data_IF_675438917450
#
_entry.id   IF_675438917450
#
_cell.length_a   1.000
_cell.length_b   1.000
_cell.length_c   1.000
_cell.angle_alpha   90.00
_cell.angle_beta   90.00
_cell.angle_gamma   90.00
#
_symmetry.space_group_name_H-M   'P 1'
#
loop_
_entity.id
_entity.type
_entity.pdbx_description
1 polymer ?
#
# COMPACT_ATOMS: atom_id res chain seq x y z
N UNK A 1 -35.40 28.78 20.94
CA UNK A 1 -34.63 28.12 19.87
C UNK A 1 -33.93 26.92 19.73
N UNK A 2 -33.84 25.70 19.62
CA UNK A 2 -32.65 24.71 19.67
C UNK A 2 -31.32 25.00 18.89
N UNK A 3 -30.11 25.07 19.16
CA UNK A 3 -29.35 25.19 18.18
C UNK A 3 -29.35 23.95 17.05
N UNK A 4 -29.33 24.64 15.42
CA UNK A 4 -28.98 23.89 14.77
C UNK A 4 -28.17 22.92 14.77
N UNK A 5 -28.24 21.56 14.91
CA UNK A 5 -27.02 20.42 15.33
C UNK A 5 -26.32 20.32 13.73
N UNK A 6 -24.56 20.78 13.49
CA UNK A 6 -23.97 20.06 12.64
C UNK A 6 -24.35 18.33 12.89
N UNK A 7 -23.95 17.87 11.67
CA UNK A 7 -23.07 17.34 10.83
C UNK A 7 -24.57 17.18 9.90
N UNK A 8 -23.35 17.51 8.80
CA UNK A 8 -23.94 16.60 7.28
C UNK A 8 -23.45 15.21 7.29
N UNK A 9 -24.37 14.23 7.66
CA UNK A 9 -23.87 12.66 7.50
C UNK A 9 -23.37 12.68 5.81
N UNK A 10 -21.94 13.15 5.95
CA UNK A 10 -21.20 12.17 4.43
C UNK A 10 -21.46 11.13 4.54
N UNK A 11 -22.08 10.53 3.48
CA UNK A 11 -22.25 9.17 3.37
C UNK A 11 -20.62 8.55 3.54
N UNK A 12 -20.11 7.77 4.01
CA UNK A 12 -18.71 6.90 3.28
C UNK A 12 -18.83 6.28 2.33
N UNK A 13 -18.62 6.90 1.41
CA UNK A 13 -18.43 6.36 0.32
C UNK A 13 -17.19 5.66 0.22
N UNK A 14 -17.38 4.28 -0.06
CA UNK A 14 -16.37 3.69 -0.23
C UNK A 14 -15.11 4.16 -1.00
N UNK A 15 -14.34 4.60 -0.51
CA UNK A 15 -12.60 5.41 -1.86
C UNK A 15 -12.71 3.90 -2.39
N UNK A 16 -12.77 4.04 -3.93
CA UNK A 16 -12.48 3.06 -4.79
C UNK A 16 -10.72 2.29 -4.29
N UNK A 17 -10.63 1.05 -4.29
CA UNK A 17 -9.26 0.51 -3.57
C UNK A 17 -8.71 0.65 -5.03
N UNK A 18 -7.23 0.59 -4.96
CA UNK A 18 -6.16 0.69 -6.41
C UNK A 18 -5.92 -0.55 -6.09
N UNK A 19 -5.32 -1.18 -7.54
CA UNK A 19 -5.09 -2.42 -7.08
C UNK A 19 -3.31 -2.45 -7.80
N UNK A 20 -2.14 -2.76 -6.28
CA UNK A 20 -1.06 -2.62 -6.34
C UNK A 20 -0.65 -4.04 -6.45
N UNK A 21 0.65 -4.37 -7.54
CA UNK A 21 1.64 -5.65 -7.63
C UNK A 21 2.62 -5.33 -6.43
N UNK A 22 2.67 -6.24 -5.36
CA UNK A 22 3.79 -6.08 -4.84
C UNK A 22 4.89 -7.06 -4.57
N UNK A 23 6.34 -6.92 -5.22
CA UNK A 23 7.56 -7.44 -5.95
C UNK A 23 8.20 -7.84 -4.86
N UNK A 24 8.55 -9.18 -3.99
CA UNK A 24 9.77 -9.48 -2.36
C UNK A 24 10.61 -9.80 -3.49
N UNK A 25 11.56 -9.87 -3.01
CA UNK A 25 13.19 -9.37 -3.60
C UNK A 25 13.73 -10.37 -2.50
N UNK A 26 14.71 -11.24 -2.65
CA UNK A 26 16.14 -12.06 -1.49
C UNK A 26 17.16 -10.27 -2.24
N UNK A 27 17.79 -10.10 -1.17
CA UNK A 27 19.13 -9.33 -0.95
C UNK A 27 20.06 -9.18 -2.46
N UNK A 28 19.92 -10.55 -3.31
CA UNK A 28 20.88 -10.57 -4.43
C UNK A 28 19.56 -10.49 -5.28
N UNK A 29 18.41 -9.83 -5.36
CA UNK A 29 17.78 -9.44 -6.02
C UNK A 29 16.83 -10.54 -7.30
N UNK A 30 16.92 -11.77 -6.96
CA UNK A 30 15.90 -12.86 -6.85
C UNK A 30 14.58 -12.48 -6.17
N UNK A 31 13.74 -12.85 -7.35
CA UNK A 31 12.07 -12.75 -6.85
C UNK A 31 12.24 -13.65 -5.36
N UNK A 32 11.53 -13.41 -4.61
CA UNK A 32 10.89 -14.50 -3.84
C UNK A 32 9.49 -14.89 -3.93
N UNK A 33 8.65 -13.77 -3.90
CA UNK A 33 6.99 -13.99 -3.79
C UNK A 33 6.39 -12.72 -4.86
N UNK A 34 5.60 -12.73 -5.37
CA UNK A 34 4.87 -11.52 -6.15
C UNK A 34 3.54 -11.89 -5.34
N UNK A 35 2.42 -10.70 -4.71
CA UNK A 35 1.33 -11.03 -4.51
C UNK A 35 0.86 -9.48 -5.28
N UNK A 36 -0.54 -9.73 -4.84
CA UNK A 36 -1.76 -7.94 -5.27
C UNK A 36 -2.01 -7.57 -3.78
N UNK A 37 -1.75 -6.33 -3.48
CA UNK A 37 -2.51 -5.70 -2.92
C UNK A 37 -3.52 -4.66 -2.98
N UNK A 38 -4.90 -4.32 -2.43
CA UNK A 38 -5.81 -3.51 -2.51
C UNK A 38 -5.81 -2.33 -1.68
N UNK A 39 -5.54 -0.94 -1.35
CA UNK A 39 -5.49 0.06 -1.02
C UNK A 39 -6.23 1.60 -1.84
N UNK A 40 -6.33 2.30 -0.73
CA UNK A 40 -7.04 3.72 -1.02
C UNK A 40 -5.96 4.77 -1.34
N UNK A 41 -4.73 4.65 -1.27
CA UNK A 41 -3.12 5.59 -1.21
C UNK A 41 -2.22 4.71 -1.86
N UNK A 42 -1.04 5.33 -2.22
CA UNK A 42 0.17 5.19 -2.60
C UNK A 42 0.63 5.03 -0.67
N UNK A 43 0.19 5.97 0.03
CA UNK A 43 0.73 5.91 1.39
C UNK A 43 0.85 4.58 2.26
N UNK A 44 -0.61 4.22 2.32
CA UNK A 44 -1.14 3.03 2.64
C UNK A 44 -0.65 1.31 1.68
N UNK A 45 -0.32 1.59 0.61
CA UNK A 45 -0.12 0.51 -0.15
C UNK A 45 1.16 0.22 0.33
N UNK A 46 2.25 1.32 0.86
CA UNK A 46 3.72 1.26 1.09
C UNK A 46 3.66 0.87 2.57
N UNK A 47 2.68 1.12 3.14
CA UNK A 47 2.68 0.73 4.53
C UNK A 47 2.43 -0.72 5.17
N UNK A 48 1.81 -1.39 4.34
CA UNK A 48 1.16 -2.69 3.96
C UNK A 48 1.95 -3.29 3.35
N UNK A 49 2.89 -3.14 2.30
CA UNK A 49 3.85 -3.46 1.55
C UNK A 49 5.25 -3.86 2.55
N UNK A 50 5.38 -3.07 3.16
CA UNK A 50 6.49 -3.03 4.41
C UNK A 50 6.36 -4.02 5.52
N UNK A 51 4.76 -3.91 5.98
CA UNK A 51 4.72 -5.26 6.78
C UNK A 51 4.54 -6.52 6.39
N UNK A 52 4.21 -6.55 5.25
CA UNK A 52 4.26 -7.76 4.57
C UNK A 52 5.86 -8.31 4.19
N UNK A 53 6.10 -7.34 3.60
CA UNK A 53 7.85 -7.71 3.23
C UNK A 53 8.52 -8.50 4.37
N UNK A 54 8.66 -7.65 5.84
CA UNK A 54 9.16 -8.07 6.90
C UNK A 54 10.71 -7.95 6.65
N UNK A 55 11.27 -6.81 6.42
CA UNK A 55 12.00 -6.31 6.48
C UNK A 55 12.94 -6.78 5.08
N UNK A 56 12.32 -7.92 3.94
CA UNK A 56 12.93 -8.48 3.24
C UNK A 56 12.32 -7.03 2.26
N UNK A 57 13.95 -7.61 0.81
CA UNK A 57 13.60 -6.27 -0.19
C UNK A 57 12.30 -6.63 -0.83
N UNK A 58 11.87 -5.68 -1.76
CA UNK A 58 10.72 -5.37 -2.46
C UNK A 58 10.49 -4.40 -3.55
N UNK A 59 9.66 -4.29 -4.48
CA UNK A 59 9.13 -2.97 -5.35
C UNK A 59 7.54 -3.17 -5.29
N UNK A 60 7.43 -1.89 -4.96
CA UNK A 60 5.67 -1.71 -5.41
C UNK A 60 5.11 -1.01 -6.75
N UNK A 61 4.22 -1.78 -7.54
CA UNK A 61 4.09 -0.81 -8.65
C UNK A 61 2.70 -0.91 -8.55
N UNK A 62 2.19 -0.04 -9.06
CA UNK A 62 0.49 0.03 -9.63
C UNK A 62 0.59 0.46 -11.01
N UNK A 63 0.20 -0.38 -11.84
CA UNK A 63 0.16 -0.63 -13.69
C UNK A 63 1.25 -0.76 -13.95
N UNK A 64 2.33 -0.14 -14.65
CA UNK A 64 3.27 0.10 -14.88
C UNK A 64 4.34 0.71 -14.17
N UNK A 65 3.83 1.50 -13.32
CA UNK A 65 4.57 2.41 -12.25
C UNK A 65 5.03 1.52 -11.22
N UNK A 66 6.42 2.40 -11.17
CA UNK A 66 6.98 1.85 -9.69
C UNK A 66 6.83 2.93 -9.17
N UNK A 67 5.97 2.69 -7.94
CA UNK A 67 5.85 3.53 -6.88
C UNK A 67 7.01 3.93 -6.08
N UNK A 68 7.22 2.49 -5.40
CA UNK A 68 8.30 2.74 -4.35
C UNK A 68 9.22 1.60 -4.41
N UNK A 69 10.40 1.66 -4.04
CA UNK A 69 11.51 0.24 -3.37
C UNK A 69 12.08 0.19 -2.35
N UNK A 70 12.22 -1.27 -1.76
CA UNK A 70 12.85 -0.91 -0.30
C UNK A 70 13.80 -1.92 -0.53
N UNK A 71 15.42 -1.87 -0.07
CA UNK A 71 16.32 -2.81 -0.40
C UNK A 71 16.49 -3.88 1.05
N UNK A 72 15.31 -3.73 1.81
CA UNK A 72 15.30 -4.54 2.52
C UNK A 72 16.37 -3.71 4.15
N UNK A 73 16.25 -4.38 5.18
CA UNK A 73 16.88 -3.83 6.62
C UNK A 73 18.43 -4.89 6.60
N UNK A 74 19.23 -4.24 7.19
CA UNK A 74 20.99 -4.95 7.18
C UNK A 74 20.54 -5.37 8.75
N UNK A 75 20.37 -6.75 9.09
CA UNK A 75 20.58 -6.81 10.52
C UNK A 75 21.98 -7.38 10.78
#
# INVERSE_FOLDING_TARGET
MPPAGSDPFTPDVPSPKLRYTLVILSKAGNLLDMQTIFAESDEEAIIMSKMIAGGKAFELWLDYRRITYFTGTTH
#
